data_IF_175162353387
#
_entry.id   IF_175162353387
#
_cell.length_a   1.000
_cell.length_b   1.000
_cell.length_c   1.000
_cell.angle_alpha   90.00
_cell.angle_beta   90.00
_cell.angle_gamma   90.00
#
_symmetry.space_group_name_H-M   'P 1'
#
loop_
_entity.id
_entity.type
_entity.pdbx_description
1 polymer ?
#
# COMPACT_ATOMS: atom_id res chain seq x y z
N UNK A 1 -20.32 2.60 -28.74
CA UNK A 1 -19.55 3.62 -28.48
C UNK A 1 -18.91 3.77 -27.23
N UNK A 2 -17.86 2.63 -26.92
CA UNK A 2 -16.94 2.56 -25.94
C UNK A 2 -15.58 1.85 -26.29
N UNK A 3 -15.17 2.51 -26.99
CA UNK A 3 -13.82 1.95 -27.29
C UNK A 3 -12.91 3.40 -27.50
N UNK A 4 -11.52 3.23 -26.09
CA UNK A 4 -10.58 3.71 -26.51
C UNK A 4 -10.15 4.95 -25.73
N UNK A 5 -9.92 4.71 -24.31
CA UNK A 5 -9.02 6.03 -23.97
C UNK A 5 -8.36 5.28 -22.43
N UNK A 6 -7.73 4.13 -23.31
CA UNK A 6 -7.18 3.15 -21.95
C UNK A 6 -6.04 3.27 -23.33
N UNK A 7 -4.67 4.18 -22.87
CA UNK A 7 -3.57 3.77 -24.07
C UNK A 7 -2.76 2.23 -23.63
N UNK A 8 -3.01 1.53 -24.80
CA UNK A 8 -2.85 0.14 -24.51
C UNK A 8 -1.44 -0.02 -24.53
N UNK A 9 -0.56 1.08 -23.35
CA UNK A 9 0.85 0.84 -23.30
C UNK A 9 0.83 -0.47 -22.63
N UNK A 10 2.03 -1.19 -23.30
CA UNK A 10 2.28 -2.78 -22.83
C UNK A 10 2.05 -2.91 -21.47
N UNK A 11 0.67 -3.17 -20.95
CA UNK A 11 0.60 -3.87 -19.42
C UNK A 11 1.33 -4.82 -18.80
N UNK A 12 2.22 -4.86 -17.99
CA UNK A 12 2.86 -5.66 -17.61
C UNK A 12 1.91 -6.73 -17.07
N UNK A 13 1.76 -7.82 -17.99
CA UNK A 13 1.17 -9.27 -16.94
C UNK A 13 1.44 -9.55 -15.64
N UNK A 14 3.18 -9.15 -15.11
CA UNK A 14 2.82 -9.81 -14.22
C UNK A 14 2.33 -8.38 -12.85
N UNK A 15 1.88 -7.40 -13.03
CA UNK A 15 1.03 -6.71 -12.31
C UNK A 15 -0.38 -7.31 -12.60
N UNK A 16 -1.56 -7.33 -13.49
CA UNK A 16 -2.22 -8.47 -13.48
C UNK A 16 -2.75 -8.82 -12.59
N UNK A 17 -1.44 -10.26 -12.98
CA UNK A 17 -1.40 -11.22 -11.64
C UNK A 17 -1.15 -10.98 -10.45
N UNK A 18 -0.51 -9.60 -10.36
CA UNK A 18 -0.15 -9.64 -8.42
C UNK A 18 -1.39 -9.12 -8.30
N UNK A 19 -2.09 -7.53 -8.68
CA UNK A 19 -3.32 -7.50 -8.43
C UNK A 19 -3.97 -8.68 -7.77
N UNK A 20 -4.42 -9.59 -8.93
CA UNK A 20 -5.28 -10.85 -8.48
C UNK A 20 -5.24 -11.42 -7.24
N UNK A 21 -3.58 -11.48 -6.92
CA UNK A 21 -3.29 -12.42 -5.68
C UNK A 21 -3.72 -11.55 -4.18
N UNK A 22 -3.60 -9.78 -4.80
CA UNK A 22 -4.15 -9.04 -3.75
C UNK A 22 -4.74 -8.81 -3.42
N UNK A 23 -6.08 -9.37 -4.28
CA UNK A 23 -7.66 -9.25 -4.25
C UNK A 23 -8.14 -10.65 -3.78
N UNK A 24 -7.83 -11.45 -4.72
CA UNK A 24 -8.82 -12.96 -4.29
C UNK A 24 -7.89 -13.85 -3.40
N UNK A 25 -6.80 -13.94 -2.99
CA UNK A 25 -5.99 -14.82 -2.29
C UNK A 25 -5.50 -14.06 -0.85
N UNK A 26 -4.92 -12.75 -1.04
CA UNK A 26 -4.94 -12.09 0.45
C UNK A 26 -5.78 -11.28 1.02
N UNK A 27 -6.53 -10.55 0.36
CA UNK A 27 -8.29 -10.10 0.81
C UNK A 27 -9.16 -10.40 0.63
N UNK A 28 -9.25 -11.48 -0.31
CA UNK A 28 -10.65 -12.69 -0.58
C UNK A 28 -12.07 -11.47 -0.85
N UNK A 29 -11.77 -10.82 -1.71
CA UNK A 29 -12.48 -9.68 -1.87
C UNK A 29 -14.15 -10.33 -2.55
N UNK A 30 -14.87 -9.94 -1.69
CA UNK A 30 -16.32 -10.49 -2.17
C UNK A 30 -17.42 -9.09 -2.49
N UNK A 31 -18.26 -9.27 -3.79
CA UNK A 31 -19.22 -8.36 -4.18
C UNK A 31 -20.38 -7.08 -2.83
N UNK A 32 -20.05 -6.02 -3.53
CA UNK A 32 -20.32 -5.27 -2.33
C UNK A 32 -19.73 -4.69 -1.24
N UNK A 33 -18.30 -5.22 -1.12
CA UNK A 33 -17.26 -4.69 0.06
C UNK A 33 -16.66 -3.55 -0.24
N UNK A 34 -16.46 -2.27 0.77
CA UNK A 34 -15.72 -1.37 0.62
C UNK A 34 -14.21 -1.63 0.89
N UNK A 35 -13.97 -1.67 0.14
CA UNK A 35 -12.34 -1.76 -0.17
C UNK A 35 -11.25 -0.29 -0.60
N UNK A 36 -10.20 -0.16 0.79
CA UNK A 36 -9.59 0.86 0.91
C UNK A 36 -8.46 0.85 -0.20
N UNK A 37 -7.75 1.53 -0.97
CA UNK A 37 -6.57 1.01 -1.36
C UNK A 37 -5.68 2.76 -1.50
N UNK A 38 -4.79 2.24 -0.56
CA UNK A 38 -3.89 3.08 -0.53
C UNK A 38 -2.32 3.32 -1.16
N UNK A 39 -2.08 3.85 -1.94
CA UNK A 39 -0.98 4.17 -2.38
C UNK A 39 -0.13 5.39 -2.80
N UNK A 40 0.81 5.39 -3.31
CA UNK A 40 1.80 6.40 -3.64
C UNK A 40 1.80 6.89 -5.33
N UNK A 41 1.97 7.80 -5.69
CA UNK A 41 1.97 8.08 -7.09
C UNK A 41 2.22 7.08 -7.67
N UNK A 42 3.87 6.29 -7.83
CA UNK A 42 4.07 5.41 -8.75
C UNK A 42 3.81 4.10 -8.38
N UNK A 43 2.95 4.05 -7.68
CA UNK A 43 2.35 2.45 -7.88
C UNK A 43 0.92 2.70 -8.66
N UNK A 44 0.66 3.76 -9.43
CA UNK A 44 -0.24 4.09 -10.14
C UNK A 44 -0.82 2.88 -11.42
N UNK A 45 0.24 2.02 -11.97
CA UNK A 45 -0.08 1.06 -12.99
C UNK A 45 -0.62 0.06 -12.24
N UNK A 46 0.04 -0.32 -10.78
CA UNK A 46 -0.99 -1.40 -10.04
C UNK A 46 -2.19 -1.09 -9.71
N UNK A 47 -2.38 0.23 -9.29
CA UNK A 47 -3.69 0.40 -8.31
C UNK A 47 -4.85 0.49 -10.37
N UNK A 48 -4.40 0.35 -11.44
CA UNK A 48 -5.39 0.66 -12.19
C UNK A 48 -5.90 -0.98 -12.28
N UNK A 49 -5.12 -2.11 -12.73
CA UNK A 49 -5.06 -3.45 -12.38
C UNK A 49 -5.90 -3.39 -11.35
N UNK A 50 -6.04 -2.99 -9.76
CA UNK A 50 -6.24 -3.48 -8.72
C UNK A 50 -8.11 -2.64 -8.99
N UNK A 51 -8.22 -1.23 -9.20
CA UNK A 51 -9.84 -0.83 -9.72
C UNK A 51 -10.36 -1.68 -10.76
N UNK A 52 -9.67 -1.94 -11.67
CA UNK A 52 -10.80 -3.11 -12.97
C UNK A 52 -10.78 -3.88 -12.29
N UNK A 53 -9.85 -4.90 -11.62
CA UNK A 53 -10.37 -6.28 -10.79
C UNK A 53 -11.40 -6.34 -9.57
N UNK A 54 -11.13 -5.34 -8.73
CA UNK A 54 -12.53 -4.85 -7.78
C UNK A 54 -13.67 -4.28 -8.25
N UNK A 55 -13.78 -3.93 -9.33
CA UNK A 55 -15.24 -3.37 -10.32
C UNK A 55 -15.52 -4.73 -10.89
N UNK A 56 -14.98 -5.39 -11.71
CA UNK A 56 -15.05 -6.74 -12.33
C UNK A 56 -15.86 -7.75 -10.71
N UNK A 57 -15.44 -7.42 -9.19
CA UNK A 57 -16.14 -8.24 -8.76
C UNK A 57 -17.42 -7.87 -7.97
N UNK A 58 -17.49 -6.62 -8.39
CA UNK A 58 -18.61 -5.50 -7.87
C UNK A 58 -18.77 -5.09 -6.70
N UNK A 59 -17.02 -4.80 -5.99
CA UNK A 59 -16.76 -4.22 -4.67
C UNK A 59 -16.47 -2.67 -5.24
N UNK A 60 -16.64 -1.92 -4.20
CA UNK A 60 -16.29 -0.81 -4.07
C UNK A 60 -14.96 -0.52 -3.94
N UNK A 61 -14.26 0.29 -4.55
CA UNK A 61 -13.07 1.13 -4.37
C UNK A 61 -12.63 2.38 -4.04
N UNK A 62 -12.36 2.01 -2.85
CA UNK A 62 -12.18 3.65 -1.97
C UNK A 62 -10.82 4.28 -2.32
N UNK A 63 -9.99 4.93 -3.07
CA UNK A 63 -8.80 5.29 -3.16
C UNK A 63 -8.30 6.50 -1.81
N UNK A 64 -7.26 6.33 -1.82
CA UNK A 64 -6.48 7.05 -0.78
C UNK A 64 -5.05 7.42 -1.23
N UNK A 65 -5.27 8.15 -2.24
CA UNK A 65 -3.37 8.58 -2.54
C UNK A 65 -3.22 9.52 -1.92
N UNK A 66 -1.61 9.10 -1.97
CA UNK A 66 -0.34 10.03 -1.10
C UNK A 66 0.36 10.37 -1.86
N UNK A 67 0.28 12.07 -1.85
CA UNK A 67 0.79 12.53 -3.25
C UNK A 67 2.16 13.27 -2.18
N UNK A 68 2.89 12.50 -1.36
CA UNK A 68 3.49 13.34 -0.46
C UNK A 68 3.00 14.54 0.18
N UNK A 69 1.72 14.69 0.42
CA UNK A 69 1.54 15.76 1.23
C UNK A 69 0.89 15.81 2.67
N UNK A 70 1.87 14.43 3.27
CA UNK A 70 1.37 14.21 4.80
C UNK A 70 2.57 14.75 5.33
N UNK A 71 3.74 14.79 5.15
CA UNK A 71 5.26 14.97 5.52
C UNK A 71 4.43 17.19 5.76
N UNK A 72 4.46 18.07 4.55
CA UNK A 72 3.87 19.66 5.08
C UNK A 72 2.87 19.56 5.92
N UNK A 73 1.71 18.45 6.03
CA UNK A 73 0.90 19.16 6.94
C UNK A 73 1.68 18.56 8.09
N UNK A 74 2.55 17.27 8.22
CA UNK A 74 2.58 17.17 9.68
C UNK A 74 3.76 18.27 10.43
N UNK A 75 4.17 18.79 9.77
CA UNK A 75 5.39 20.01 10.05
C UNK A 75 4.21 21.63 10.43
N UNK A 76 2.86 22.01 9.50
CA UNK A 76 2.34 22.42 9.53
C UNK A 76 1.08 22.94 10.82
N UNK A 77 0.81 21.57 10.89
CA UNK A 77 -0.18 21.40 11.40
C UNK A 77 -0.60 21.40 13.54
N UNK A 78 -1.04 21.97 14.05
CA UNK A 78 -1.21 22.35 15.62
C UNK A 78 -0.99 20.88 15.86
N UNK A 79 -0.71 20.41 17.31
CA UNK A 79 -0.69 19.74 17.91
C UNK A 79 -1.64 18.68 18.24
N UNK A 80 -2.73 19.44 18.63
CA UNK A 80 -3.73 18.84 19.05
C UNK A 80 -4.73 18.03 17.64
N UNK A 81 -4.34 18.50 16.45
CA UNK A 81 -4.51 17.78 15.29
C UNK A 81 -3.91 16.70 14.80
N UNK A 82 -2.59 16.27 15.62
CA UNK A 82 -2.03 15.38 15.76
C UNK A 82 -2.39 13.99 16.52
N UNK A 83 -2.88 14.67 17.50
CA UNK A 83 -3.58 13.71 19.12
C UNK A 83 -4.92 13.07 18.35
N UNK A 84 -5.65 13.49 17.60
CA UNK A 84 -6.91 12.91 17.67
C UNK A 84 -7.04 12.60 16.14
N UNK A 85 -7.48 10.93 15.97
CA UNK A 85 -7.18 10.91 14.14
C UNK A 85 -9.13 11.46 13.77
N UNK A 86 -9.12 12.30 12.66
CA UNK A 86 -10.11 12.63 11.91
C UNK A 86 -11.66 11.61 11.61
N UNK A 87 -12.31 12.16 12.45
CA UNK A 87 -13.42 11.34 12.20
C UNK A 87 -13.92 10.73 11.22
N UNK A 88 -13.70 11.18 10.06
CA UNK A 88 -13.59 10.62 8.55
C UNK A 88 -12.85 9.35 8.24
N UNK A 89 -11.34 9.52 8.77
CA UNK A 89 -10.75 8.75 8.53
C UNK A 89 -10.72 7.42 9.90
N UNK A 90 -11.37 7.42 10.73
CA UNK A 90 -11.88 6.42 11.46
C UNK A 90 -13.01 5.85 11.45
N UNK A 91 -13.80 6.62 10.68
CA UNK A 91 -15.26 5.62 10.40
C UNK A 91 -14.77 5.23 9.00
N UNK A 92 -13.74 5.55 8.14
CA UNK A 92 -13.16 4.53 6.87
C UNK A 92 -12.90 3.14 7.86
N UNK A 93 -11.25 3.25 8.57
CA UNK A 93 -10.79 2.65 9.40
C UNK A 93 -11.75 1.28 10.30
N UNK A 94 -12.84 1.93 10.57
CA UNK A 94 -13.56 1.22 11.54
C UNK A 94 -14.82 0.54 10.42
N UNK A 95 -15.10 1.06 9.12
CA UNK A 95 -16.04 0.83 8.21
C UNK A 95 -16.11 -0.20 7.07
N UNK A 96 -14.42 -0.16 6.76
CA UNK A 96 -14.18 -1.21 5.53
C UNK A 96 -14.06 -2.47 5.80
N UNK A 97 -14.63 -2.99 4.75
CA UNK A 97 -14.41 -4.82 4.60
C UNK A 97 -12.92 -4.96 4.12
N UNK A 98 -12.36 -4.58 3.39
CA UNK A 98 -10.92 -4.35 2.82
C UNK A 98 -9.85 -3.35 2.80
N UNK A 99 -8.88 -3.53 2.78
CA UNK A 99 -7.86 -2.54 3.17
C UNK A 99 -6.05 -3.26 1.97
N UNK A 100 -6.05 -2.51 1.15
CA UNK A 100 -5.07 -2.97 0.52
C UNK A 100 -3.59 -1.62 0.43
N UNK A 101 -2.87 -1.61 1.19
CA UNK A 101 -1.76 -0.56 1.06
C UNK A 101 -0.56 -0.60 0.68
N UNK A 102 -0.15 -0.01 -0.74
CA UNK A 102 0.64 -0.08 -1.18
C UNK A 102 1.58 0.95 -1.39
N UNK A 103 2.91 0.20 -0.69
CA UNK A 103 4.15 1.06 -0.39
C UNK A 103 4.96 1.35 -1.43
N UNK A 104 5.19 2.53 -2.19
CA UNK A 104 5.44 2.87 -3.25
C UNK A 104 6.20 4.40 -2.97
N UNK A 105 7.53 4.37 -2.30
CA UNK A 105 7.95 5.64 -2.09
C UNK A 105 8.16 6.42 -3.74
N UNK A 106 8.67 7.65 -3.78
CA UNK A 106 8.92 8.41 -4.59
C UNK A 106 10.76 8.88 -3.79
N UNK A 107 10.38 8.26 -2.78
CA UNK A 107 11.51 8.52 -1.45
C UNK A 107 11.87 7.76 -0.22
N UNK A 108 12.39 6.98 -0.21
CA UNK A 108 12.59 6.50 1.15
C UNK A 108 12.66 6.88 2.47
N UNK A 109 13.25 8.41 1.92
CA UNK A 109 13.02 8.98 3.46
C UNK A 109 12.90 10.51 3.43
N UNK A 110 11.37 10.38 3.39
CA UNK A 110 10.74 11.17 2.99
C UNK A 110 10.20 12.09 4.24
N UNK A 111 9.91 11.18 5.07
CA UNK A 111 9.50 11.74 6.77
C UNK A 111 10.58 11.66 7.58
N UNK A 112 11.57 11.92 6.88
CA UNK A 112 13.36 12.23 7.89
C UNK A 112 12.85 13.04 8.18
N UNK A 113 12.32 14.71 7.91
CA UNK A 113 12.04 15.64 8.35
C UNK A 113 10.92 15.52 9.55
N UNK A 114 10.26 14.99 9.79
CA UNK A 114 9.62 14.84 10.80
C UNK A 114 9.85 14.59 12.24
N UNK A 115 9.85 15.44 12.66
CA UNK A 115 10.27 15.43 14.96
C UNK A 115 9.39 14.23 15.04
N UNK A 116 10.01 12.72 15.76
CA UNK A 116 9.75 12.08 16.39
C UNK A 116 8.81 12.03 17.13
N UNK A 117 8.49 12.94 17.78
CA UNK A 117 7.45 13.34 19.42
C UNK A 117 6.01 14.02 18.29
N UNK A 118 6.07 14.32 17.13
CA UNK A 118 4.92 14.43 16.66
C UNK A 118 4.49 13.32 15.55
N UNK A 119 5.56 12.55 15.01
CA UNK A 119 5.19 11.19 14.41
C UNK A 119 4.50 10.19 15.49
N UNK A 120 5.42 10.21 16.61
CA UNK A 120 4.40 9.24 17.68
C UNK A 120 3.01 9.81 17.65
N UNK A 121 2.22 11.14 18.16
CA UNK A 121 1.26 11.81 17.87
C UNK A 121 0.23 10.79 17.45
N UNK A 122 0.82 11.40 16.07
CA UNK A 122 -0.12 10.45 15.21
C UNK A 122 0.24 9.07 15.06
N UNK A 123 0.67 8.51 15.41
CA UNK A 123 0.87 7.31 15.51
C UNK A 123 -0.25 6.76 16.85
N UNK A 124 -0.38 7.05 18.02
CA UNK A 124 -1.01 6.96 19.26
C UNK A 124 -2.64 7.15 18.76
N UNK A 125 -2.90 8.39 17.76
CA UNK A 125 -4.07 8.77 17.69
C UNK A 125 -4.81 7.95 16.78
N UNK A 126 -4.24 7.01 15.42
CA UNK A 126 -4.52 5.80 14.68
C UNK A 126 -4.71 4.80 15.65
N UNK A 127 -4.04 4.20 16.75
CA UNK A 127 -4.12 2.91 17.29
C UNK A 127 -5.50 2.42 17.94
N UNK A 128 -6.23 3.30 18.45
CA UNK A 128 -7.66 2.87 18.85
C UNK A 128 -8.77 2.15 17.33
N UNK A 129 -8.04 2.76 16.44
CA UNK A 129 -8.75 2.76 15.16
C UNK A 129 -8.83 1.95 14.61
N UNK A 130 -7.98 0.91 14.70
CA UNK A 130 -7.07 -0.04 13.89
C UNK A 130 -6.95 -1.35 14.42
N UNK A 131 -7.46 -2.04 15.71
CA UNK A 131 -8.42 -3.15 16.37
C UNK A 131 -8.61 -4.50 15.32
N UNK A 132 -9.37 -3.98 14.31
CA UNK A 132 -9.74 -4.51 13.30
C UNK A 132 -8.45 -5.07 12.84
N UNK A 133 -7.75 -4.72 12.72
CA UNK A 133 -6.45 -5.22 11.83
C UNK A 133 -5.72 -6.26 12.69
N UNK A 134 -5.70 -5.81 14.08
CA UNK A 134 -5.18 -6.83 14.80
C UNK A 134 -5.95 -7.89 15.11
N UNK A 135 -7.01 -8.00 15.37
CA UNK A 135 -8.15 -9.43 15.62
C UNK A 135 -8.07 -9.77 14.38
N UNK A 136 -8.13 -9.24 13.38
CA UNK A 136 -8.30 -10.00 11.62
C UNK A 136 -9.48 -9.95 11.35
N UNK A 137 -10.98 -8.74 11.81
CA UNK A 137 -11.41 -8.27 11.33
C UNK A 137 -12.17 -7.49 10.14
N UNK A 138 -10.68 -6.85 10.08
CA UNK A 138 -10.36 -6.00 8.49
C UNK A 138 -9.59 -6.82 7.86
N UNK A 139 -9.80 -7.40 6.47
CA UNK A 139 -8.84 -7.94 5.96
C UNK A 139 -8.17 -7.32 4.99
N UNK A 140 -6.77 -7.36 5.13
CA UNK A 140 -5.88 -6.71 4.60
C UNK A 140 -4.33 -6.90 4.03
N UNK A 141 -4.18 -6.30 3.39
CA UNK A 141 -2.73 -6.81 2.70
C UNK A 141 -2.17 -5.39 2.63
N UNK A 142 -0.64 -5.34 3.28
CA UNK A 142 0.47 -4.25 2.84
C UNK A 142 0.75 -4.63 1.49
N UNK A 143 2.01 -4.35 0.36
CA UNK A 143 2.30 -4.68 -0.60
C UNK A 143 3.31 -3.68 -1.21
N UNK A 144 4.56 -4.39 -1.46
CA UNK A 144 5.31 -3.23 -2.47
C UNK A 144 5.08 -2.96 -3.58
N UNK A 145 5.25 -2.07 -4.51
CA UNK A 145 5.72 -1.63 -5.48
C UNK A 145 7.16 -1.41 -6.00
N UNK A 146 7.60 -1.57 -7.08
CA UNK A 146 8.97 -1.51 -7.63
C UNK A 146 9.09 0.09 -7.83
N UNK A 147 9.77 0.51 -6.92
CA UNK A 147 9.88 2.36 -7.22
C UNK A 147 11.78 2.31 -7.32
N UNK A 148 12.07 3.54 -8.70
CA UNK A 148 13.92 3.57 -7.88
C UNK A 148 14.14 4.12 -6.57
N UNK A 149 13.27 4.32 -6.09
CA UNK A 149 13.84 4.56 -4.34
C UNK A 149 14.04 3.11 -3.78
N UNK A 150 13.03 2.62 -3.84
CA UNK A 150 12.98 1.08 -2.92
C UNK A 150 14.16 0.30 -3.71
N UNK A 151 14.75 0.41 -4.81
CA UNK A 151 16.01 -0.46 -5.92
C UNK A 151 17.03 0.26 -5.59
N UNK A 152 17.09 1.69 -5.55
CA UNK A 152 18.50 2.78 -4.83
C UNK A 152 18.54 2.25 -3.31
N UNK A 153 17.86 1.82 -2.60
CA UNK A 153 17.54 1.35 -0.65
C UNK A 153 17.67 0.22 -0.57
N UNK A 154 17.80 -0.82 -1.72
CA UNK A 154 18.38 -2.15 -1.65
C UNK A 154 19.80 -2.10 -2.61
N UNK A 155 20.66 -1.35 -2.88
CA UNK A 155 21.31 -1.49 -3.63
C UNK A 155 21.64 -2.37 -5.49
N UNK A 156 19.96 -1.87 -6.34
CA UNK A 156 19.93 -2.70 -7.08
C UNK A 156 19.80 -2.13 -8.22
N UNK A 157 19.59 -2.64 -9.49
CA UNK A 157 19.15 -1.98 -10.45
C UNK A 157 17.30 -1.99 -10.29
N UNK A 158 16.48 -0.96 -11.02
CA UNK A 158 14.99 -1.41 -11.32
C UNK A 158 14.65 -2.29 -11.27
N UNK A 159 15.50 -2.93 -12.30
CA UNK A 159 14.72 -4.22 -13.34
C UNK A 159 14.86 -5.09 -12.35
N UNK A 160 16.25 -5.71 -11.91
CA UNK A 160 16.84 -6.25 -10.96
C UNK A 160 16.00 -6.35 -9.55
N UNK A 161 15.61 -5.20 -9.04
CA UNK A 161 14.64 -5.33 -7.85
C UNK A 161 12.98 -5.36 -8.29
N UNK A 162 12.45 -5.60 -9.66
CA UNK A 162 11.21 -5.69 -10.36
C UNK A 162 11.16 -7.38 -10.42
N UNK A 163 12.46 -7.91 -10.32
CA UNK A 163 12.56 -9.37 -10.87
C UNK A 163 12.80 -10.46 -9.44
N UNK A 164 13.32 -9.43 -8.73
CA UNK A 164 13.03 -9.74 -7.12
C UNK A 164 11.90 -9.87 -6.04
N UNK A 165 11.29 -8.69 -6.61
CA UNK A 165 10.06 -8.48 -6.37
C UNK A 165 8.54 -9.46 -7.03
N UNK A 166 8.86 -9.83 -8.05
CA UNK A 166 8.38 -10.45 -8.52
C UNK A 166 8.34 -11.43 -8.75
N UNK A 167 9.51 -12.48 -7.96
CA UNK A 167 10.08 -13.81 -8.05
C UNK A 167 10.87 -14.49 -9.31
N UNK A 168 11.39 -13.81 -10.05
CA UNK A 168 11.73 -13.96 -11.52
C UNK A 168 13.24 -14.07 -11.61
N UNK A 169 13.67 -13.55 -10.86
CA UNK A 169 15.38 -13.05 -10.50
C UNK A 169 16.18 -14.19 -10.08
N UNK A 170 17.24 -14.54 -10.85
CA UNK A 170 18.33 -15.49 -10.36
C UNK A 170 19.20 -15.20 -9.03
N UNK A 171 18.72 -13.62 -8.32
CA UNK A 171 19.72 -13.35 -7.21
C UNK A 171 19.88 -13.75 -6.10
N UNK A 172 20.86 -13.53 -5.58
CA UNK A 172 21.40 -14.51 -4.09
C UNK A 172 20.85 -12.93 -3.22
N UNK A 173 20.26 -13.38 -2.29
CA UNK A 173 19.50 -12.41 -1.11
C UNK A 173 20.63 -11.08 -0.78
N UNK A 174 20.71 -9.75 -0.89
CA UNK A 174 21.60 -9.08 -0.06
C UNK A 174 21.25 -8.82 1.67
N UNK A 175 21.91 -8.55 2.20
CA UNK A 175 22.15 -9.10 3.72
C UNK A 175 20.56 -7.92 4.50
N UNK A 176 19.69 -8.77 4.87
CA UNK A 176 19.09 -7.92 5.59
C UNK A 176 17.60 -7.40 5.00
N UNK A 177 17.41 -8.13 3.20
CA UNK A 177 16.41 -8.06 2.87
C UNK A 177 15.89 -9.51 2.63
N UNK A 178 14.38 -9.70 2.33
CA UNK A 178 13.71 -11.16 2.05
C UNK A 178 13.43 -11.42 1.00
N UNK A 179 13.79 -12.20 -0.04
CA UNK A 179 13.65 -12.60 -1.34
C UNK A 179 11.94 -12.75 -1.64
N UNK A 180 11.38 -12.44 -1.76
CA UNK A 180 9.86 -12.73 -1.68
C UNK A 180 9.39 -13.73 -2.87
N UNK A 181 9.58 -14.76 -2.45
CA UNK A 181 8.93 -15.86 -3.01
C UNK A 181 7.50 -15.68 -3.20
N UNK A 182 6.69 -16.59 -4.06
CA UNK A 182 5.06 -16.41 -4.13
C UNK A 182 4.91 -16.85 -2.51
N UNK A 183 5.37 -17.40 -1.81
CA UNK A 183 4.67 -17.99 -0.18
C UNK A 183 4.88 -16.84 0.71
N UNK A 184 6.54 -16.15 0.17
CA UNK A 184 6.33 -15.45 1.02
C UNK A 184 5.91 -13.59 0.96
N UNK A 185 5.67 -13.22 -0.08
CA UNK A 185 4.46 -12.52 -0.24
C UNK A 185 3.66 -12.53 0.25
N UNK A 186 2.62 -13.61 0.73
CA UNK A 186 1.63 -13.77 1.71
C UNK A 186 2.19 -13.38 2.98
N UNK A 187 3.51 -13.33 3.69
CA UNK A 187 3.73 -13.54 4.93
C UNK A 187 4.36 -11.94 4.99
N UNK A 188 5.06 -10.91 4.27
CA UNK A 188 5.29 -10.00 3.77
C UNK A 188 4.12 -8.91 3.91
N UNK A 189 3.15 -9.23 3.24
CA UNK A 189 2.02 -8.73 3.49
C UNK A 189 1.41 -7.80 4.09
N UNK A 190 1.56 -8.95 5.25
CA UNK A 190 0.97 -8.88 6.71
C UNK A 190 1.69 -8.01 7.44
N UNK A 191 2.79 -6.93 7.13
CA UNK A 191 3.22 -6.61 8.14
C UNK A 191 3.23 -4.78 7.95
N UNK A 192 2.96 -3.94 7.35
CA UNK A 192 3.17 -2.33 7.12
C UNK A 192 2.42 -1.59 7.04
N UNK A 193 1.30 -2.22 7.50
CA UNK A 193 -0.19 -1.08 8.01
C UNK A 193 0.17 0.06 9.38
N UNK A 194 1.24 -0.84 10.27
CA UNK A 194 1.94 -0.20 11.09
C UNK A 194 2.98 0.87 10.97
N UNK A 195 3.53 0.78 9.86
CA UNK A 195 4.32 2.01 10.15
C UNK A 195 3.59 3.41 10.19
N UNK A 196 2.53 3.54 9.81
CA UNK A 196 1.20 4.70 10.28
C UNK A 196 0.92 4.65 11.90
N UNK A 197 1.52 3.57 12.55
CA UNK A 197 0.35 2.68 13.58
C UNK A 197 1.29 2.39 14.93
N UNK A 198 3.13 2.35 14.25
CA UNK A 198 4.24 2.39 15.61
C UNK A 198 5.77 2.95 15.10
#
# INVERSE_FOLDING_TARGET
>A
MRDSVLSADVRDPRLEQYARILIDTCVGVEPGWQVVVMAASPARPLVEEIAAQLGARGAYALFRQNLAGIVPWMLAAPDELLETLAPIEAHALQNADGLIAIDAPENTRETSAIPPERFGRIQASIRPHIERVFTGDLKWVGCNYPTPAHAQDAGMSLRDYEDFLFGDGPHAQPRGQVGLGRRRQLQHARRRVLLLAG
#
